data_IF_136053348184
#
_entry.id   IF_136053348184
#
_cell.length_a   1.000
_cell.length_b   1.000
_cell.length_c   1.000
_cell.angle_alpha   90.00
_cell.angle_beta   90.00
_cell.angle_gamma   90.00
#
_symmetry.space_group_name_H-M   'P 1'
#
loop_
_entity.id
_entity.type
_entity.pdbx_description
1 polymer ?
#
# COMPACT_ATOMS: atom_id res chain seq x y z
N UNK A 1 -12.71 59.15 -16.14
CA UNK A 1 -13.31 58.15 -17.10
C UNK A 1 -13.35 57.14 -16.04
N UNK A 2 -14.89 57.03 -15.80
CA UNK A 2 -15.35 55.53 -14.74
C UNK A 2 -15.33 54.66 -15.64
N UNK A 3 -14.58 53.32 -15.18
CA UNK A 3 -15.48 52.20 -15.76
C UNK A 3 -16.48 51.43 -15.34
N UNK A 4 -17.36 51.43 -16.20
CA UNK A 4 -18.42 50.70 -16.21
C UNK A 4 -19.80 50.78 -17.58
N UNK A 5 -19.79 51.96 -18.02
CA UNK A 5 -20.86 52.31 -18.86
C UNK A 5 -20.06 52.83 -20.30
N UNK A 6 -20.85 52.53 -20.97
CA UNK A 6 -20.80 52.98 -22.60
C UNK A 6 -21.90 54.02 -22.99
N UNK A 7 -21.90 55.03 -23.42
CA UNK A 7 -22.94 56.15 -23.31
C UNK A 7 -23.61 55.52 -24.59
N UNK A 8 -24.83 55.30 -24.99
CA UNK A 8 -25.14 55.23 -26.23
C UNK A 8 -25.76 56.85 -26.97
N UNK A 9 -25.82 56.44 -28.25
CA UNK A 9 -26.54 58.06 -28.88
C UNK A 9 -27.23 59.01 -28.44
N UNK A 10 -27.87 58.27 -27.43
CA UNK A 10 -29.22 58.89 -26.76
C UNK A 10 -28.89 59.25 -25.27
N UNK A 11 -27.38 59.56 -24.95
CA UNK A 11 -27.41 60.13 -23.37
C UNK A 11 -27.60 59.03 -22.59
N UNK A 12 -28.14 57.76 -22.92
CA UNK A 12 -28.45 56.82 -21.65
C UNK A 12 -26.94 55.63 -21.43
N UNK A 13 -27.04 55.50 -19.84
CA UNK A 13 -25.79 54.38 -19.10
C UNK A 13 -26.33 52.81 -19.41
N UNK A 14 -25.35 52.68 -20.53
CA UNK A 14 -25.40 51.33 -20.91
C UNK A 14 -24.20 50.36 -19.79
N UNK A 15 -24.85 49.03 -19.47
CA UNK A 15 -24.13 48.64 -18.69
C UNK A 15 -23.14 47.71 -19.66
N UNK A 16 -21.35 47.73 -19.71
CA UNK A 16 -20.67 47.73 -20.12
C UNK A 16 -20.77 46.04 -20.68
N UNK A 17 -20.90 45.27 -21.61
CA UNK A 17 -20.95 43.74 -21.92
C UNK A 17 -19.57 43.67 -21.57
N UNK A 18 -18.99 42.66 -20.28
CA UNK A 18 -17.88 42.27 -20.52
C UNK A 18 -17.30 41.07 -21.43
N UNK A 19 -15.94 40.36 -21.84
CA UNK A 19 -15.91 40.04 -22.89
C UNK A 19 -15.44 38.65 -21.77
N UNK A 20 -15.43 37.23 -22.42
CA UNK A 20 -15.15 36.32 -21.72
C UNK A 20 -13.67 36.18 -21.05
N UNK A 21 -12.72 36.99 -21.59
CA UNK A 21 -11.79 36.93 -20.95
C UNK A 21 -11.25 37.69 -19.80
N UNK A 22 -12.40 39.14 -20.04
CA UNK A 22 -12.80 39.83 -18.59
C UNK A 22 -13.36 39.39 -17.61
N UNK A 23 -13.94 38.82 -17.56
CA UNK A 23 -14.86 37.97 -16.80
C UNK A 23 -13.81 36.65 -16.31
N UNK A 24 -12.92 36.10 -16.81
CA UNK A 24 -11.89 35.28 -16.25
C UNK A 24 -10.82 35.72 -15.44
N UNK A 25 -10.40 36.82 -15.93
CA UNK A 25 -9.56 38.06 -15.63
C UNK A 25 -9.92 38.59 -13.61
N UNK A 26 -11.29 38.86 -13.58
CA UNK A 26 -11.45 39.25 -12.69
C UNK A 26 -12.50 37.95 -11.74
N UNK A 27 -12.53 36.79 -12.31
CA UNK A 27 -12.62 35.88 -11.60
C UNK A 27 -10.87 35.66 -10.64
N UNK A 28 -9.80 35.46 -11.37
CA UNK A 28 -8.97 35.33 -11.08
C UNK A 28 -8.36 36.54 -9.93
N UNK A 29 -9.03 37.77 -10.49
CA UNK A 29 -8.48 38.32 -9.25
C UNK A 29 -9.24 38.46 -8.16
N UNK A 30 -10.28 37.88 -8.11
CA UNK A 30 -11.25 37.17 -6.87
C UNK A 30 -10.59 36.43 -6.09
N UNK A 31 -10.31 35.41 -6.52
CA UNK A 31 -9.52 34.39 -6.18
C UNK A 31 -7.63 34.79 -5.15
N UNK A 32 -7.27 36.27 -5.89
CA UNK A 32 -6.32 36.68 -4.79
C UNK A 32 -7.07 37.42 -3.44
N UNK A 33 -8.07 37.41 -3.36
CA UNK A 33 -8.89 38.05 -2.44
C UNK A 33 -9.38 39.86 -2.81
N UNK A 34 -8.82 40.30 -4.23
CA UNK A 34 -9.35 41.52 -4.59
C UNK A 34 -10.57 41.76 -5.00
N UNK A 35 -11.22 42.98 -4.81
CA UNK A 35 -12.11 43.25 -5.09
C UNK A 35 -12.51 42.88 -7.13
N UNK A 36 -13.40 42.26 -6.96
CA UNK A 36 -13.51 42.11 -9.04
C UNK A 36 -14.42 43.55 -9.46
N UNK A 37 -13.69 43.76 -10.82
CA UNK A 37 -14.29 45.15 -11.14
C UNK A 37 -15.29 45.01 -12.22
N UNK A 38 -16.41 44.15 -12.21
CA UNK A 38 -17.42 43.97 -13.42
C UNK A 38 -18.55 44.74 -13.30
N UNK A 39 -18.98 45.50 -11.98
CA UNK A 39 -20.21 46.81 -11.99
C UNK A 39 -21.46 46.11 -12.13
N UNK A 40 -22.52 46.45 -13.02
CA UNK A 40 -23.42 46.10 -12.97
C UNK A 40 -23.69 44.72 -14.17
N UNK A 41 -22.75 44.39 -14.53
CA UNK A 41 -22.51 43.80 -15.56
C UNK A 41 -22.99 42.28 -15.77
N UNK A 42 -23.69 41.60 -16.32
CA UNK A 42 -23.80 39.92 -16.35
C UNK A 42 -23.16 39.34 -17.96
N UNK A 43 -23.25 38.32 -17.23
CA UNK A 43 -22.60 37.61 -18.60
C UNK A 43 -23.49 36.68 -19.45
N UNK A 44 -23.67 36.43 -20.20
CA UNK A 44 -24.82 36.23 -21.54
C UNK A 44 -24.60 34.29 -20.93
N UNK A 45 -25.66 33.42 -21.65
CA UNK A 45 -25.77 32.13 -20.87
C UNK A 45 -24.54 31.30 -21.67
N UNK A 46 -24.09 32.00 -22.86
CA UNK A 46 -22.81 31.31 -23.41
C UNK A 46 -21.75 31.42 -22.98
N UNK A 47 -21.72 32.52 -22.55
CA UNK A 47 -20.34 33.24 -21.35
C UNK A 47 -20.38 32.52 -20.37
N UNK A 48 -21.29 32.19 -19.59
CA UNK A 48 -21.38 30.93 -18.52
C UNK A 48 -20.82 29.81 -19.02
N UNK A 49 -21.28 29.19 -19.92
CA UNK A 49 -21.59 28.10 -20.48
C UNK A 49 -19.62 27.71 -20.88
N UNK A 50 -19.44 28.59 -21.71
CA UNK A 50 -17.67 28.73 -21.80
C UNK A 50 -16.78 28.69 -20.84
N UNK A 51 -17.39 29.30 -19.59
CA UNK A 51 -16.47 29.51 -18.39
C UNK A 51 -16.24 28.32 -17.79
N UNK A 52 -17.72 27.57 -17.52
CA UNK A 52 -17.90 26.32 -16.74
C UNK A 52 -17.40 25.20 -17.84
N UNK A 53 -17.07 25.26 -19.17
CA UNK A 53 -16.63 24.38 -19.81
C UNK A 53 -15.07 24.48 -19.90
N UNK A 54 -14.79 25.81 -20.27
CA UNK A 54 -12.80 25.98 -19.72
C UNK A 54 -12.30 25.39 -18.21
N UNK A 55 -12.87 26.21 -17.35
CA UNK A 55 -12.71 25.42 -15.91
C UNK A 55 -12.67 23.57 -16.04
N UNK A 56 -14.06 23.55 -16.36
CA UNK A 56 -13.49 22.04 -16.48
C UNK A 56 -12.78 21.16 -17.00
N UNK A 57 -12.40 21.32 -18.13
CA UNK A 57 -11.20 21.21 -19.01
C UNK A 57 -10.10 21.47 -18.65
N UNK A 58 -9.37 22.63 -18.01
CA UNK A 58 -8.52 22.96 -17.19
C UNK A 58 -8.49 21.44 -15.99
N UNK A 59 -9.56 21.05 -15.37
CA UNK A 59 -9.54 20.68 -13.96
C UNK A 59 -9.17 18.82 -14.62
N UNK A 60 -9.90 18.65 -15.71
CA UNK A 60 -9.89 17.18 -16.25
C UNK A 60 -8.11 17.38 -16.72
N UNK A 61 -7.86 18.02 -17.58
CA UNK A 61 -6.50 18.30 -18.14
C UNK A 61 -5.45 18.25 -17.08
N UNK A 62 -5.39 19.10 -15.36
CA UNK A 62 -4.08 19.13 -14.27
C UNK A 62 -5.01 17.55 -13.88
N UNK A 63 -5.87 17.48 -13.49
CA UNK A 63 -6.30 15.76 -13.01
C UNK A 63 -5.06 14.41 -13.41
N UNK A 64 -5.69 14.82 -14.99
CA UNK A 64 -4.14 13.39 -15.88
C UNK A 64 -2.73 13.24 -15.26
N UNK A 65 -2.04 14.52 -14.94
CA UNK A 65 -1.01 14.73 -14.22
C UNK A 65 -0.69 14.47 -13.08
N UNK A 66 -1.93 14.23 -12.48
CA UNK A 66 -1.57 13.41 -10.78
C UNK A 66 -2.00 11.66 -10.87
N UNK A 67 -1.64 11.35 -12.20
CA UNK A 67 -1.92 9.82 -12.49
C UNK A 67 -0.60 9.49 -13.08
N UNK A 68 0.20 8.84 -12.60
CA UNK A 68 1.87 8.22 -13.46
C UNK A 68 0.86 7.39 -14.53
N UNK A 69 1.54 6.86 -15.29
CA UNK A 69 1.59 6.18 -16.38
C UNK A 69 0.33 6.19 -17.08
N UNK A 70 -0.59 5.21 -17.42
CA UNK A 70 -1.69 5.34 -18.40
C UNK A 70 -2.72 5.88 -17.56
N UNK A 71 -3.56 6.14 -18.00
CA UNK A 71 -5.15 6.72 -17.22
C UNK A 71 -6.41 6.39 -18.23
N UNK A 72 -7.11 6.22 -17.35
CA UNK A 72 -8.71 5.87 -17.97
C UNK A 72 -9.35 7.50 -17.74
N UNK A 73 -10.29 7.60 -18.09
CA UNK A 73 -11.32 8.61 -18.25
C UNK A 73 -12.72 7.71 -17.36
N UNK A 74 -12.71 8.84 -16.19
CA UNK A 74 -14.30 8.04 -15.32
C UNK A 74 -15.02 9.45 -15.47
N UNK A 75 -16.19 9.13 -16.75
CA UNK A 75 -17.29 10.11 -16.68
C UNK A 75 -18.23 10.05 -15.55
N UNK A 76 -17.97 9.23 -14.19
CA UNK A 76 -18.51 9.20 -13.20
C UNK A 76 -17.72 10.24 -12.55
N UNK A 77 -16.70 9.83 -12.00
CA UNK A 77 -15.59 10.93 -11.17
C UNK A 77 -15.66 12.54 -11.93
N UNK A 78 -15.72 12.88 -13.37
CA UNK A 78 -15.98 13.80 -13.94
C UNK A 78 -16.76 14.62 -13.40
N UNK A 79 -18.39 13.80 -13.29
CA UNK A 79 -19.61 14.58 -12.84
C UNK A 79 -19.75 14.57 -11.52
N UNK A 80 -18.99 13.72 -10.98
CA UNK A 80 -19.78 13.55 -9.56
C UNK A 80 -19.50 14.92 -8.70
N UNK A 81 -18.50 16.22 -8.79
CA UNK A 81 -18.51 17.34 -8.17
C UNK A 81 -19.65 18.09 -8.74
N UNK A 82 -20.35 18.03 -9.90
CA UNK A 82 -21.15 18.91 -9.96
C UNK A 82 -22.94 19.20 -9.14
N UNK A 83 -22.50 17.82 -8.61
CA UNK A 83 -23.81 18.09 -7.29
C UNK A 83 -23.87 19.24 -6.69
N UNK A 84 -22.32 19.25 -5.93
CA UNK A 84 -21.76 20.15 -5.05
C UNK A 84 -21.88 21.92 -5.21
N UNK A 85 -21.52 21.90 -6.74
CA UNK A 85 -21.54 23.39 -7.56
C UNK A 85 -23.12 23.34 -7.64
N UNK A 86 -24.02 22.87 -7.99
CA UNK A 86 -25.47 22.74 -7.86
C UNK A 86 -26.24 23.37 -6.45
N UNK A 87 -25.82 23.22 -5.38
CA UNK A 87 -26.56 23.20 -4.18
C UNK A 87 -25.62 24.46 -3.76
N UNK A 88 -24.55 24.69 -4.01
CA UNK A 88 -24.08 26.16 -3.90
C UNK A 88 -24.41 26.99 -4.88
N UNK A 89 -24.82 26.95 -5.73
CA UNK A 89 -25.64 28.34 -6.97
C UNK A 89 -26.43 28.06 -6.09
N UNK A 90 -27.81 27.31 -5.35
CA UNK A 90 -28.89 27.18 -4.75
C UNK A 90 -28.66 28.18 -3.11
N UNK A 91 -27.32 27.89 -2.42
CA UNK A 91 -27.26 28.71 -1.53
C UNK A 91 -26.76 30.25 -2.16
N UNK A 92 -26.35 30.14 -2.82
CA UNK A 92 -25.60 31.33 -3.55
C UNK A 92 -26.97 32.39 -4.10
N UNK A 93 -28.15 31.72 -4.44
CA UNK A 93 -29.43 32.38 -5.23
C UNK A 93 -30.26 32.94 -3.80
N UNK A 94 -30.03 31.93 -2.96
CA UNK A 94 -30.59 32.96 -1.82
C UNK A 94 -30.11 33.59 -0.89
N UNK A 95 -29.16 33.66 -1.25
CA UNK A 95 -27.64 34.81 -0.22
C UNK A 95 -27.67 35.75 -0.66
N UNK A 96 -27.25 36.35 -2.46
CA UNK A 96 -26.95 37.52 -2.88
C UNK A 96 -28.61 38.33 -2.73
N UNK A 97 -28.10 39.52 -2.53
CA UNK A 97 -29.75 40.36 -2.72
C UNK A 97 -30.00 40.70 -4.16
N UNK A 98 -31.32 41.24 -3.94
CA UNK A 98 -31.98 41.29 -5.14
C UNK A 98 -31.57 42.60 -5.85
N UNK A 99 -31.19 43.02 -7.11
CA UNK A 99 -30.57 43.82 -8.33
C UNK A 99 -31.44 44.76 -7.75
N UNK A 100 -29.90 46.03 -7.28
CA UNK A 100 -30.28 47.20 -7.15
C UNK A 100 -29.98 48.02 -8.36
N UNK A 101 -30.42 48.44 -9.55
CA UNK A 101 -29.72 49.58 -10.65
C UNK A 101 -28.93 50.52 -10.36
N UNK A 102 -29.51 51.06 -9.13
CA UNK A 102 -28.93 52.37 -8.58
C UNK A 102 -27.42 52.10 -8.56
N UNK A 103 -26.96 50.77 -8.19
CA UNK A 103 -25.63 50.53 -7.39
C UNK A 103 -24.60 50.18 -8.45
N UNK A 104 -23.22 50.82 -8.27
CA UNK A 104 -22.18 50.22 -9.29
C UNK A 104 -21.98 48.72 -8.58
N UNK A 105 -22.44 48.26 -8.28
CA UNK A 105 -21.74 46.83 -7.45
C UNK A 105 -22.19 45.65 -8.65
N UNK A 106 -21.22 44.73 -8.17
CA UNK A 106 -21.64 43.09 -9.23
C UNK A 106 -23.47 43.02 -8.30
N UNK A 107 -23.96 42.09 -9.28
CA UNK A 107 -25.16 41.79 -9.03
C UNK A 107 -25.69 40.68 -9.79
N UNK A 108 -26.72 39.83 -9.13
CA UNK A 108 -27.06 38.83 -9.65
C UNK A 108 -26.32 36.86 -9.81
N UNK A 109 -27.25 36.23 -9.66
CA UNK A 109 -26.28 34.71 -9.53
C UNK A 109 -25.22 34.49 -10.42
N UNK A 110 -25.52 34.80 -12.31
CA UNK A 110 -24.85 34.33 -12.76
C UNK A 110 -23.61 35.54 -12.89
N UNK A 111 -23.00 36.44 -13.00
CA UNK A 111 -21.96 37.43 -12.41
C UNK A 111 -20.91 36.73 -11.21
N UNK A 112 -22.14 36.34 -10.33
CA UNK A 112 -21.17 35.77 -9.00
C UNK A 112 -20.75 34.03 -9.03
N UNK A 113 -21.30 33.55 -10.33
CA UNK A 113 -21.15 32.04 -10.59
C UNK A 113 -19.85 32.10 -11.55
N UNK A 114 -19.73 33.18 -12.17
CA UNK A 114 -18.64 33.57 -13.31
C UNK A 114 -17.48 33.84 -12.49
N UNK A 115 -17.38 34.85 -11.97
CA UNK A 115 -16.58 35.64 -10.79
C UNK A 115 -16.21 34.01 -9.77
N UNK A 116 -16.96 33.39 -9.25
CA UNK A 116 -16.91 32.06 -8.66
C UNK A 116 -15.37 31.34 -9.57
N UNK A 117 -16.28 31.23 -10.30
CA UNK A 117 -15.54 29.72 -11.29
C UNK A 117 -14.01 30.31 -11.53
N UNK A 118 -14.22 31.48 -11.92
CA UNK A 118 -12.74 32.12 -11.76
C UNK A 118 -11.68 31.63 -11.13
N UNK A 119 -12.24 32.30 -9.66
CA UNK A 119 -11.68 32.25 -8.10
C UNK A 119 -11.06 31.11 -7.77
N UNK A 120 -11.34 30.13 -8.45
CA UNK A 120 -10.94 28.82 -7.04
C UNK A 120 -9.65 28.29 -8.55
N UNK A 121 -9.90 28.85 -9.58
CA UNK A 121 -8.48 28.06 -10.82
C UNK A 121 -7.72 28.45 -10.07
N UNK A 122 -6.71 29.40 -9.17
CA UNK A 122 -5.67 29.46 -8.54
C UNK A 122 -5.36 28.95 -7.09
N UNK A 123 -6.36 28.89 -6.24
CA UNK A 123 -6.33 27.79 -5.55
C UNK A 123 -5.86 25.82 -6.11
N UNK A 124 -7.00 25.76 -7.03
CA UNK A 124 -6.76 24.39 -7.16
C UNK A 124 -5.27 24.19 -8.46
N UNK A 125 -4.77 25.17 -8.56
CA UNK A 125 -3.40 24.79 -9.58
C UNK A 125 -2.36 24.72 -8.35
N UNK A 126 -2.30 25.56 -7.44
CA UNK A 126 -1.28 25.49 -6.76
C UNK A 126 -1.06 24.02 -5.47
N UNK A 127 -2.88 23.43 -5.56
CA UNK A 127 -2.71 22.61 -5.12
C UNK A 127 -2.71 21.11 -6.16
N UNK A 128 -2.77 21.43 -7.08
CA UNK A 128 -2.24 20.35 -8.17
C UNK A 128 -0.78 20.17 -8.16
N UNK A 129 0.42 21.44 -7.71
CA UNK A 129 1.70 21.77 -7.85
C UNK A 129 1.77 20.76 -6.96
N UNK A 130 1.37 21.33 -5.53
CA UNK A 130 1.83 20.87 -4.53
C UNK A 130 1.68 19.10 -4.26
N UNK A 131 0.79 18.94 -4.56
CA UNK A 131 0.63 17.21 -4.94
C UNK A 131 1.37 16.38 -5.91
N UNK A 132 1.79 16.74 -6.72
CA UNK A 132 3.06 16.54 -7.93
C UNK A 132 3.87 16.88 -7.62
N UNK A 133 5.05 17.73 -6.69
CA UNK A 133 6.13 17.64 -6.14
C UNK A 133 5.58 17.02 -5.04
N UNK A 134 5.00 16.81 -4.41
CA UNK A 134 5.10 16.17 -3.41
C UNK A 134 4.51 14.11 -4.37
N UNK A 135 4.57 14.06 -5.24
CA UNK A 135 4.62 12.94 -5.75
C UNK A 135 6.07 12.58 -6.17
N UNK A 136 6.90 13.11 -6.49
CA UNK A 136 8.26 13.56 -7.41
C UNK A 136 9.29 13.93 -6.06
N UNK A 137 8.64 13.63 -4.92
CA UNK A 137 9.74 13.83 -3.81
C UNK A 137 10.50 14.90 -3.84
N UNK A 138 10.10 16.08 -4.60
CA UNK A 138 10.58 17.53 -5.36
C UNK A 138 10.12 18.50 -3.94
N UNK A 139 9.78 18.13 -2.87
CA UNK A 139 9.08 19.31 -1.86
C UNK A 139 10.63 19.44 -1.15
N UNK A 140 11.06 20.96 -0.58
CA UNK A 140 11.64 21.12 0.34
C UNK A 140 11.95 20.31 1.29
N UNK A 141 13.48 20.36 2.23
CA UNK A 141 13.15 19.38 2.73
C UNK A 141 12.43 19.51 4.49
N UNK A 142 13.13 21.17 4.58
CA UNK A 142 11.95 22.19 5.57
C UNK A 142 10.24 21.72 5.57
N UNK A 143 9.91 21.57 4.08
CA UNK A 143 8.64 20.83 4.13
C UNK A 143 8.63 19.38 4.24
N UNK A 144 9.28 18.63 4.29
CA UNK A 144 8.96 17.09 4.57
C UNK A 144 9.33 16.32 5.61
N UNK A 145 9.70 17.19 6.73
CA UNK A 145 10.28 16.93 8.30
C UNK A 145 8.94 16.81 8.90
N UNK A 146 7.94 17.62 9.03
CA UNK A 146 7.33 17.57 9.89
C UNK A 146 5.84 16.83 9.81
N UNK A 147 5.64 15.93 10.55
CA UNK A 147 4.57 15.37 10.95
C UNK A 147 3.03 15.30 10.63
N UNK A 148 2.71 16.58 10.19
CA UNK A 148 1.56 17.40 10.17
C UNK A 148 1.60 17.80 9.02
N UNK A 149 2.52 17.63 7.91
CA UNK A 149 3.09 17.86 6.48
C UNK A 149 1.79 18.32 5.62
N UNK A 150 0.97 17.18 5.87
CA UNK A 150 -0.34 17.45 4.71
C UNK A 150 -1.05 18.63 5.30
N UNK A 151 -1.83 18.66 6.34
CA UNK A 151 -2.90 19.02 7.30
C UNK A 151 -2.65 20.61 6.84
N UNK A 152 -1.22 21.43 7.30
CA UNK A 152 -1.35 22.40 7.13
C UNK A 152 -0.99 23.00 5.88
N UNK A 153 -0.43 22.23 5.10
CA UNK A 153 -0.58 22.96 3.59
C UNK A 153 -1.46 22.69 2.81
N UNK A 154 -2.62 22.09 2.80
CA UNK A 154 -4.11 21.38 2.22
C UNK A 154 -5.08 22.35 3.04
N UNK A 155 -4.65 22.64 4.49
CA UNK A 155 -5.52 23.31 5.33
C UNK A 155 -5.17 25.04 4.81
N UNK A 156 -4.06 25.40 4.76
CA UNK A 156 -3.80 26.81 4.28
C UNK A 156 -4.48 27.01 3.05
N UNK A 157 -4.48 25.98 1.58
CA UNK A 157 -4.81 26.20 0.61
C UNK A 157 -7.11 26.06 0.37
N UNK A 158 -7.34 25.51 1.35
CA UNK A 158 -8.75 25.12 2.17
C UNK A 158 -9.23 27.21 2.71
N UNK A 159 -8.29 27.14 3.47
CA UNK A 159 -8.60 28.53 4.27
C UNK A 159 -8.53 29.83 3.25
N UNK A 160 -7.47 29.95 1.90
CA UNK A 160 -7.91 30.95 0.87
C UNK A 160 -9.18 30.45 0.35
N UNK A 161 -9.02 29.51 -0.25
CA UNK A 161 -10.66 29.06 -0.76
C UNK A 161 -11.70 29.86 -0.59
N UNK A 162 -12.03 29.49 0.97
CA UNK A 162 -13.27 29.65 1.82
C UNK A 162 -12.96 31.04 1.61
N UNK A 163 -11.79 31.92 2.15
CA UNK A 163 -11.80 33.67 1.95
C UNK A 163 -11.84 33.90 0.70
N UNK A 164 -11.76 33.29 -0.31
CA UNK A 164 -12.24 34.19 -1.67
C UNK A 164 -13.50 33.36 -1.94
N UNK A 165 -14.09 32.74 -1.40
CA UNK A 165 -15.47 32.67 -1.84
C UNK A 165 -16.44 33.88 -0.87
N UNK A 166 -16.01 33.83 0.53
CA UNK A 166 -16.59 34.88 1.58
C UNK A 166 -16.48 36.20 0.97
N UNK A 167 -15.21 36.49 0.88
CA UNK A 167 -14.91 37.84 -0.20
C UNK A 167 -15.48 38.28 -1.08
N UNK A 168 -16.05 37.48 -2.01
CA UNK A 168 -16.50 37.33 -3.34
C UNK A 168 -18.03 37.76 -2.72
N UNK A 169 -18.58 37.24 -2.02
CA UNK A 169 -20.21 37.39 -1.64
C UNK A 169 -20.27 38.65 -0.78
N UNK A 170 -19.27 39.23 0.12
CA UNK A 170 -19.20 40.31 0.15
C UNK A 170 -19.12 41.39 -0.54
N UNK A 171 -18.50 41.30 -1.91
CA UNK A 171 -18.57 41.87 -2.91
C UNK A 171 -20.07 42.52 -3.65
N UNK A 172 -21.01 41.44 -3.03
CA UNK A 172 -21.89 41.81 -3.90
C UNK A 172 -22.88 42.41 -2.54
N UNK A 173 -22.42 42.90 -1.78
CA UNK A 173 -22.98 43.31 -0.67
C UNK A 173 -24.03 42.59 0.45
N UNK A 174 -23.59 40.90 0.52
CA UNK A 174 -24.78 40.30 1.05
C UNK A 174 -24.59 40.55 2.73
N UNK A 175 -25.79 41.34 3.53
CA UNK A 175 -25.46 41.83 4.93
C UNK A 175 -24.85 40.12 5.87
N UNK A 176 -24.07 41.19 7.09
CA UNK A 176 -23.05 40.07 7.32
C UNK A 176 -23.95 39.37 8.50
N UNK A 177 -25.05 39.14 8.97
CA UNK A 177 -25.63 37.77 9.17
C UNK A 177 -25.94 36.83 8.73
N UNK A 178 -26.85 37.13 7.04
CA UNK A 178 -26.72 36.44 6.01
C UNK A 178 -25.27 35.63 5.25
N UNK A 179 -24.15 36.59 5.31
CA UNK A 179 -23.16 36.74 4.57
C UNK A 179 -22.56 35.03 5.95
N UNK A 180 -22.44 34.99 6.61
CA UNK A 180 -22.57 34.54 7.53
C UNK A 180 -22.93 32.77 7.77
N UNK A 181 -24.29 32.74 7.71
CA UNK A 181 -24.98 31.57 7.17
C UNK A 181 -24.53 31.43 6.00
N UNK A 182 -24.63 31.93 4.54
CA UNK A 182 -23.86 31.82 3.56
C UNK A 182 -22.97 30.69 3.40
N UNK A 183 -21.53 31.22 4.04
CA UNK A 183 -20.45 31.05 3.62
C UNK A 183 -20.46 30.02 4.82
N UNK A 184 -20.82 29.64 5.97
CA UNK A 184 -20.92 28.32 6.80
C UNK A 184 -21.67 27.23 5.92
N UNK A 185 -22.39 27.31 5.55
CA UNK A 185 -23.01 26.36 4.34
C UNK A 185 -22.71 26.46 3.00
N UNK A 186 -21.67 26.97 2.86
CA UNK A 186 -20.90 26.72 1.76
C UNK A 186 -19.36 25.67 2.02
N UNK A 187 -19.14 26.18 3.10
CA UNK A 187 -17.71 25.60 3.65
C UNK A 187 -18.54 24.19 4.17
N UNK A 188 -19.79 23.71 4.90
CA UNK A 188 -20.16 22.46 4.63
C UNK A 188 -20.23 22.00 3.52
N UNK A 189 -20.98 22.45 2.70
CA UNK A 189 -21.04 21.57 1.24
C UNK A 189 -19.65 21.24 0.57
N UNK A 190 -19.07 22.29 0.99
CA UNK A 190 -17.31 21.92 0.51
C UNK A 190 -16.91 20.90 1.09
N UNK A 191 -16.64 20.50 2.47
CA UNK A 191 -16.27 19.41 3.40
C UNK A 191 -17.05 18.33 2.60
N UNK A 192 -18.18 18.51 2.94
CA UNK A 192 -19.20 16.99 2.52
C UNK A 192 -18.79 16.86 1.26
N UNK A 193 -18.63 17.42 0.07
CA UNK A 193 -18.02 16.76 -1.36
C UNK A 193 -16.88 16.87 -1.37
N UNK A 194 -15.54 17.09 0.03
CA UNK A 194 -14.15 16.31 -0.14
C UNK A 194 -14.63 14.63 0.30
N UNK A 195 -15.31 14.69 1.12
CA UNK A 195 -15.58 13.53 2.23
C UNK A 195 -15.92 12.33 1.54
N UNK A 196 -17.37 12.83 1.05
CA UNK A 196 -18.36 11.82 0.11
C UNK A 196 -17.66 11.15 -1.03
N UNK A 197 -17.16 11.94 -2.09
CA UNK A 197 -16.51 11.30 -3.39
C UNK A 197 -15.31 11.54 -3.72
N UNK A 198 -14.39 10.69 -3.55
CA UNK A 198 -12.61 10.86 -3.55
C UNK A 198 -12.56 10.60 -5.35
N UNK A 199 -13.75 10.39 -6.05
CA UNK A 199 -13.71 10.02 -7.20
C UNK A 199 -12.92 11.14 -8.03
N UNK A 200 -12.26 10.74 -8.84
CA UNK A 200 -11.63 11.65 -9.82
C UNK A 200 -11.90 11.08 -11.42
N UNK A 201 -11.73 12.26 -12.02
CA UNK A 201 -12.12 12.12 -13.50
C UNK A 201 -10.81 11.84 -14.33
N UNK A 202 -9.39 11.29 -13.71
CA UNK A 202 -8.61 10.07 -14.42
C UNK A 202 -8.32 9.30 -12.92
N UNK A 203 -8.75 8.17 -13.40
CA UNK A 203 -8.39 6.99 -12.64
C UNK A 203 -7.00 6.64 -13.50
N UNK A 204 -5.94 6.01 -12.87
CA UNK A 204 -4.80 5.15 -13.55
C UNK A 204 -5.57 3.65 -13.66
N UNK A 205 -5.10 3.79 -15.47
CA UNK A 205 -5.00 2.30 -15.89
C UNK A 205 -4.34 1.39 -15.43
N UNK A 206 -4.87 0.81 -13.83
CA UNK A 206 -4.26 -0.40 -13.54
C UNK A 206 -4.85 -0.99 -15.28
N UNK A 207 -3.06 -1.52 -15.71
CA UNK A 207 -3.35 -2.23 -16.98
C UNK A 207 -4.36 -3.51 -16.60
N UNK A 208 -5.75 -3.57 -16.97
CA UNK A 208 -6.48 -4.14 -17.34
C UNK A 208 -6.78 -4.97 -15.36
N UNK A 209 -6.76 -4.11 -14.53
CA UNK A 209 -6.79 -5.10 -13.21
C UNK A 209 -4.79 -5.37 -13.05
N UNK A 210 -4.97 -5.39 -11.39
CA UNK A 210 -3.83 -6.77 -11.46
C UNK A 210 -4.11 -8.02 -11.89
N UNK A 211 -3.23 -8.41 -12.51
CA UNK A 211 -3.56 -9.87 -12.41
C UNK A 211 -3.73 -10.39 -10.85
N UNK A 212 -3.81 -9.78 -9.57
CA UNK A 212 -4.21 -10.01 -8.52
C UNK A 212 -6.09 -9.86 -7.88
N UNK A 213 -6.85 -9.72 -9.05
CA UNK A 213 -8.08 -9.60 -8.87
C UNK A 213 -8.61 -10.94 -9.81
N UNK A 214 -7.53 -11.08 -11.17
CA UNK A 214 -7.65 -12.77 -11.61
C UNK A 214 -6.96 -13.74 -10.65
N UNK A 215 -5.98 -13.40 -10.06
CA UNK A 215 -5.63 -14.49 -9.16
C UNK A 215 -6.00 -14.60 -7.50
N UNK A 216 -7.46 -14.30 -7.19
CA UNK A 216 -7.67 -14.09 -5.56
C UNK A 216 -8.43 -15.35 -5.73
N UNK A 217 -8.49 -16.38 -4.90
CA UNK A 217 -8.73 -17.19 -4.34
C UNK A 217 -10.42 -17.55 -4.22
N UNK A 218 -11.05 -18.18 -5.14
CA UNK A 218 -12.70 -17.88 -4.91
C UNK A 218 -12.39 -19.03 -3.76
N UNK A 219 -13.23 -18.64 -2.30
CA UNK A 219 -13.04 -19.42 -1.26
C UNK A 219 -14.48 -20.29 -1.81
N UNK A 220 -14.73 -21.03 -2.22
CA UNK A 220 -16.22 -21.94 -2.37
C UNK A 220 -15.77 -23.16 -1.77
N UNK A 221 -17.30 -23.70 -1.47
CA UNK A 221 -17.24 -24.89 -0.84
C UNK A 221 -16.39 -26.41 -1.41
N UNK A 222 -16.55 -26.26 -2.51
CA UNK A 222 -15.74 -27.07 -3.00
C UNK A 222 -14.25 -26.84 -2.85
N UNK A 223 -13.74 -25.77 -2.74
CA UNK A 223 -12.05 -25.30 -2.44
C UNK A 223 -11.73 -25.76 -0.73
N UNK A 224 -12.85 -25.80 0.11
CA UNK A 224 -12.75 -26.21 1.74
C UNK A 224 -12.53 -27.21 1.55
N UNK A 225 -13.56 -28.02 0.71
CA UNK A 225 -13.47 -29.82 1.19
C UNK A 225 -11.92 -30.21 0.73
N UNK A 226 -11.44 -29.94 -0.76
CA UNK A 226 -10.56 -29.77 -1.36
C UNK A 226 -9.40 -30.15 -0.76
N UNK A 227 -9.26 -28.54 0.18
CA UNK A 227 -8.51 -28.29 1.46
C UNK A 227 -7.93 -29.30 2.35
N UNK A 228 -9.55 -29.68 3.04
CA UNK A 228 -9.19 -30.66 3.91
C UNK A 228 -8.93 -32.00 4.00
N UNK A 229 -8.82 -32.39 2.32
CA UNK A 229 -8.08 -33.17 1.95
C UNK A 229 -7.00 -33.34 1.22
N UNK A 230 -6.49 -32.53 0.92
CA UNK A 230 -5.09 -31.85 0.64
C UNK A 230 -4.50 -31.91 2.23
N UNK A 231 -4.74 -31.46 3.37
CA UNK A 231 -4.06 -31.46 4.20
C UNK A 231 -3.93 -32.91 4.79
N UNK A 232 -5.22 -33.69 4.89
CA UNK A 232 -5.39 -35.07 5.25
C UNK A 232 -3.81 -35.47 4.59
N UNK A 233 -3.64 -35.86 3.14
CA UNK A 233 -3.17 -36.26 2.38
C UNK A 233 -1.85 -35.60 2.60
N UNK A 234 -1.47 -34.44 3.01
CA UNK A 234 0.10 -34.41 3.21
C UNK A 234 0.38 -34.59 4.07
N UNK A 235 -0.73 -34.29 5.40
CA UNK A 235 0.07 -35.12 6.96
C UNK A 235 0.34 -36.40 6.74
N UNK A 236 -0.68 -37.15 6.11
CA UNK A 236 -0.53 -38.57 5.94
C UNK A 236 0.72 -39.23 5.28
N UNK A 237 1.40 -38.54 4.40
CA UNK A 237 2.32 -38.97 2.96
C UNK A 237 3.61 -38.55 4.26
N UNK A 238 3.73 -38.21 5.16
CA UNK A 238 5.13 -38.56 5.78
C UNK A 238 5.34 -39.98 6.11
N UNK A 239 6.73 -40.04 5.39
CA UNK A 239 7.29 -41.09 5.63
C UNK A 239 8.12 -41.36 6.96
N UNK A 240 7.70 -42.57 7.66
CA UNK A 240 8.61 -42.99 9.11
C UNK A 240 9.76 -42.73 9.01
N UNK A 241 10.24 -42.61 10.20
CA UNK A 241 12.03 -42.81 10.86
C UNK A 241 12.93 -43.79 10.07
N UNK A 242 13.43 -44.11 9.59
CA UNK A 242 14.22 -44.89 9.23
C UNK A 242 15.33 -45.41 10.65
N UNK A 243 15.74 -46.81 10.98
CA UNK A 243 16.22 -47.36 12.12
C UNK A 243 17.81 -47.29 11.88
N UNK A 244 18.55 -46.67 12.67
CA UNK A 244 20.13 -46.30 12.14
C UNK A 244 20.53 -45.42 11.64
N UNK A 245 19.73 -44.30 11.06
CA UNK A 245 19.77 -43.61 10.08
C UNK A 245 19.49 -42.42 10.95
N UNK A 246 19.74 -41.12 10.81
CA UNK A 246 19.13 -39.44 11.48
C UNK A 246 18.65 -38.81 10.12
N UNK A 247 17.49 -38.77 10.26
CA UNK A 247 16.40 -38.09 8.93
C UNK A 247 16.54 -37.15 9.46
N UNK A 248 16.32 -35.97 8.06
CA UNK A 248 15.76 -35.07 8.37
C UNK A 248 14.91 -34.98 8.20
N UNK A 249 13.50 -34.47 8.40
CA UNK A 249 12.24 -33.96 8.75
C UNK A 249 12.36 -32.25 7.85
N UNK A 250 11.29 -31.82 7.21
CA UNK A 250 11.48 -30.63 7.12
C UNK A 250 9.37 -30.08 6.79
N UNK A 251 9.55 -29.00 7.55
CA UNK A 251 8.30 -28.08 7.29
C UNK A 251 8.56 -26.66 6.62
N UNK A 252 8.19 -26.09 5.69
CA UNK A 252 8.58 -25.02 4.60
C UNK A 252 7.09 -24.70 5.12
N UNK A 253 6.87 -23.28 5.26
CA UNK A 253 5.69 -22.32 5.47
C UNK A 253 6.17 -21.39 4.95
N UNK A 254 4.99 -21.07 4.27
CA UNK A 254 4.74 -19.70 3.53
C UNK A 254 3.67 -19.15 3.73
N UNK A 255 2.80 -18.61 4.46
CA UNK A 255 1.71 -18.15 4.75
C UNK A 255 0.90 -16.71 4.37
N UNK A 256 1.61 -16.13 2.92
CA UNK A 256 1.31 -15.08 2.62
C UNK A 256 1.54 -14.86 1.04
N UNK A 257 0.04 -15.04 0.55
CA UNK A 257 -0.63 -15.25 -0.59
C UNK A 257 0.24 -13.88 -1.52
N UNK A 258 -0.13 -12.85 -1.22
CA UNK A 258 0.53 -11.61 -2.53
C UNK A 258 2.15 -11.36 -3.03
N UNK A 259 2.05 -12.26 -3.89
CA UNK A 259 2.96 -11.84 -4.55
C UNK A 259 3.47 -13.24 -4.68
N UNK A 260 4.56 -13.59 -6.08
CA UNK A 260 5.03 -14.94 -5.31
C UNK A 260 6.42 -15.56 -5.28
N UNK A 261 7.06 -14.37 -4.64
CA UNK A 261 8.47 -14.37 -4.21
C UNK A 261 8.54 -15.48 -3.11
N UNK A 262 7.49 -15.41 -1.81
CA UNK A 262 7.29 -16.42 -1.25
C UNK A 262 6.69 -18.10 -1.22
N UNK A 263 6.18 -17.96 -2.57
CA UNK A 263 5.47 -19.77 -3.32
C UNK A 263 6.88 -20.53 -3.99
N UNK A 264 7.72 -19.49 -4.36
CA UNK A 264 8.58 -19.96 -4.78
C UNK A 264 9.62 -20.13 -4.13
N UNK A 265 10.12 -19.15 -3.65
CA UNK A 265 10.74 -19.61 -2.36
C UNK A 265 10.74 -20.75 -1.73
N UNK A 266 9.52 -21.00 -0.81
CA UNK A 266 8.90 -22.01 -0.09
C UNK A 266 9.22 -23.28 -0.83
N UNK A 267 8.79 -23.61 -2.15
CA UNK A 267 9.34 -24.38 -3.23
C UNK A 267 9.86 -25.09 -3.47
N UNK A 268 11.01 -24.24 -3.76
CA UNK A 268 13.20 -24.13 -3.79
C UNK A 268 13.18 -24.91 -2.75
N UNK A 269 12.87 -24.49 -1.07
CA UNK A 269 13.36 -24.87 -0.13
C UNK A 269 13.47 -26.48 0.29
N UNK A 270 12.07 -26.45 0.12
CA UNK A 270 11.00 -27.81 -0.08
C UNK A 270 11.89 -28.92 -0.55
N UNK A 271 12.43 -28.89 -1.83
CA UNK A 271 12.61 -29.73 -3.12
C UNK A 271 14.35 -29.64 -2.88
N UNK A 272 15.19 -28.74 -2.26
CA UNK A 272 16.04 -28.60 -1.68
C UNK A 272 16.30 -29.67 -0.38
N UNK A 273 15.30 -29.79 0.23
CA UNK A 273 15.23 -30.17 1.53
C UNK A 273 15.08 -31.65 1.09
N UNK A 274 14.28 -32.06 0.19
CA UNK A 274 13.83 -33.40 -0.52
C UNK A 274 15.01 -33.78 -1.05
N UNK A 275 15.88 -33.53 -1.67
CA UNK A 275 16.92 -33.87 -2.62
C UNK A 275 18.27 -33.91 -1.90
N UNK A 276 18.45 -33.04 -1.77
CA UNK A 276 20.15 -32.67 -1.00
C UNK A 276 20.38 -33.20 0.56
N UNK A 277 19.02 -33.26 1.30
CA UNK A 277 19.06 -33.71 2.52
C UNK A 277 18.95 -34.96 3.05
N UNK A 278 18.36 -35.89 1.89
CA UNK A 278 17.43 -36.52 1.76
C UNK A 278 16.52 -36.89 2.62
N UNK A 279 15.59 -35.91 2.58
CA UNK A 279 14.27 -35.90 3.07
C UNK A 279 13.45 -36.24 1.77
N UNK A 280 13.34 -37.03 1.33
CA UNK A 280 12.35 -37.28 0.40
C UNK A 280 10.85 -38.61 0.85
N UNK A 281 9.78 -37.77 0.72
CA UNK A 281 8.80 -38.52 1.57
C UNK A 281 9.06 -37.70 3.15
N UNK A 282 9.35 -37.26 3.61
CA UNK A 282 9.59 -36.16 5.24
C UNK A 282 9.43 -34.62 5.11
N UNK A 283 9.07 -34.32 3.88
CA UNK A 283 8.94 -32.83 3.73
C UNK A 283 7.28 -32.43 3.83
N UNK A 284 7.12 -31.62 4.77
CA UNK A 284 5.65 -31.00 4.74
C UNK A 284 5.94 -29.85 4.20
N UNK A 285 5.01 -29.20 3.14
CA UNK A 285 4.85 -27.73 2.56
C UNK A 285 3.99 -27.13 2.28
N UNK A 286 3.66 -25.87 3.36
CA UNK A 286 2.67 -25.24 3.57
C UNK A 286 2.57 -23.64 2.94
N UNK A 287 1.94 -23.42 2.14
CA UNK A 287 1.86 -22.52 1.51
C UNK A 287 0.24 -21.88 0.98
N UNK A 288 0.24 -20.49 1.38
CA UNK A 288 -0.97 -19.53 0.60
C UNK A 288 -0.03 -18.88 -0.42
N UNK A 289 -0.81 -19.61 -1.56
CA UNK A 289 -1.05 -18.62 -2.77
C UNK A 289 -2.91 -19.23 -3.86
N UNK A 290 -3.10 -18.45 -4.15
CA UNK A 290 -4.65 -18.14 -4.72
C UNK A 290 -4.54 -19.15 -6.36
N UNK A 291 -3.44 -19.62 -6.86
CA UNK A 291 -3.29 -20.78 -7.90
C UNK A 291 -2.78 -22.13 -7.03
N UNK A 292 -2.86 -22.57 -6.29
CA UNK A 292 -2.58 -23.61 -5.69
C UNK A 292 -3.68 -24.33 -4.30
N UNK A 293 -4.93 -23.85 -4.61
CA UNK A 293 -5.99 -24.48 -3.67
C UNK A 293 -6.34 -25.92 -3.02
N UNK A 294 -5.83 -26.41 -4.13
CA UNK A 294 -6.23 -27.65 -4.45
C UNK A 294 -4.88 -28.83 -3.84
N UNK A 295 -3.68 -28.13 -4.48
CA UNK A 295 -2.60 -28.83 -4.65
C UNK A 295 -1.44 -28.75 -3.41
N UNK A 296 -1.14 -27.85 -2.68
CA UNK A 296 -0.82 -27.29 -1.57
C UNK A 296 -1.84 -27.01 -0.11
N UNK A 297 -1.40 -27.74 0.68
CA UNK A 297 -2.46 -27.15 2.17
C UNK A 297 -1.99 -25.96 2.46
N UNK A 298 -3.00 -25.39 2.89
CA UNK A 298 -2.93 -23.66 3.62
C UNK A 298 -2.22 -23.56 4.48
N UNK A 299 -0.90 -22.70 4.43
CA UNK A 299 0.21 -21.91 5.40
C UNK A 299 -0.95 -21.38 6.69
N UNK A 300 -1.72 -21.77 7.61
CA UNK A 300 -1.93 -21.48 8.74
C UNK A 300 -1.23 -21.86 9.98
N UNK A 301 -1.27 -21.39 10.85
CA UNK A 301 -0.83 -21.60 12.45
C UNK A 301 -1.63 -22.80 12.72
N UNK A 302 -2.52 -22.89 12.70
CA UNK A 302 -3.47 -24.15 12.81
C UNK A 302 -2.61 -25.30 12.38
N UNK A 303 -2.65 -25.56 10.56
CA UNK A 303 -2.16 -26.31 9.65
C UNK A 303 -0.91 -26.82 10.47
N UNK A 304 0.09 -25.35 10.57
CA UNK A 304 1.57 -25.66 11.31
C UNK A 304 1.40 -26.56 12.36
N UNK A 305 0.69 -26.33 13.83
CA UNK A 305 0.37 -27.16 14.75
C UNK A 305 -0.01 -28.51 14.16
N UNK A 306 -0.91 -28.63 13.73
CA UNK A 306 -1.01 -30.11 13.10
C UNK A 306 -0.01 -30.60 12.44
N UNK A 307 0.92 -30.03 11.39
CA UNK A 307 2.29 -30.52 10.58
C UNK A 307 3.33 -31.01 11.75
N UNK A 308 3.79 -29.81 12.76
CA UNK A 308 4.55 -30.14 13.51
C UNK A 308 3.93 -31.77 14.73
N UNK A 309 2.90 -31.53 14.79
CA UNK A 309 2.14 -33.22 15.75
C UNK A 309 2.36 -34.11 14.84
N UNK A 310 2.11 -33.85 13.19
CA UNK A 310 2.26 -35.13 12.59
C UNK A 310 3.57 -35.84 11.93
N UNK A 311 4.19 -35.04 11.94
CA UNK A 311 6.16 -34.95 12.02
C UNK A 311 6.46 -35.78 13.47
N UNK A 312 6.17 -35.62 14.66
CA UNK A 312 6.55 -36.25 15.65
C UNK A 312 6.12 -37.45 16.02
N UNK A 313 4.86 -37.69 15.06
CA UNK A 313 4.25 -39.13 15.10
C UNK A 313 5.03 -40.30 14.04
N UNK A 314 6.04 -39.79 13.48
CA UNK A 314 6.79 -40.76 12.28
C UNK A 314 8.58 -40.55 12.86
N UNK A 315 8.54 -39.24 13.04
CA UNK A 315 9.99 -38.79 13.85
C UNK A 315 11.01 -39.70 14.70
N UNK A 316 11.95 -40.00 14.88
CA UNK A 316 12.89 -40.54 16.10
C UNK A 316 13.09 -39.55 16.88
N UNK A 317 12.27 -38.40 17.82
CA UNK A 317 12.65 -37.34 18.15
C UNK A 317 13.82 -37.14 19.24
N UNK A 318 14.73 -38.21 19.11
CA UNK A 318 15.75 -38.41 20.08
C UNK A 318 17.09 -38.10 19.07
N UNK A 319 16.66 -38.96 18.02
CA UNK A 319 18.15 -38.39 16.69
C UNK A 319 17.48 -37.73 15.65
N UNK A 320 16.43 -37.76 14.85
CA UNK A 320 16.50 -37.25 13.87
C UNK A 320 16.11 -36.03 14.03
N UNK A 321 16.21 -34.89 12.82
CA UNK A 321 16.31 -33.38 12.55
C UNK A 321 15.13 -33.00 12.43
N UNK A 322 14.46 -31.74 12.69
CA UNK A 322 13.63 -31.20 12.31
C UNK A 322 14.04 -29.72 11.76
N UNK A 323 13.94 -29.36 10.35
CA UNK A 323 14.45 -28.67 9.72
C UNK A 323 13.21 -27.28 9.46
N UNK A 324 13.27 -26.61 10.02
CA UNK A 324 11.64 -25.55 10.04
C UNK A 324 12.03 -24.18 9.36
N UNK A 325 11.92 -24.02 7.73
CA UNK A 325 11.59 -22.87 7.08
C UNK A 325 10.75 -21.76 7.19
N UNK A 326 11.10 -21.02 7.56
CA UNK A 326 9.38 -20.11 7.74
C UNK A 326 9.74 -18.66 6.35
N UNK A 327 9.15 -18.36 5.48
CA UNK A 327 9.04 -17.41 4.72
C UNK A 327 7.91 -16.20 4.59
N UNK A 328 8.17 -15.09 4.81
CA UNK A 328 6.76 -14.21 4.70
C UNK A 328 7.63 -12.42 5.14
N UNK A 329 6.56 -11.42 4.78
CA UNK A 329 6.56 -10.04 5.18
C UNK A 329 6.94 -10.44 6.73
N UNK A 330 7.59 -9.62 7.40
CA UNK A 330 8.18 -9.59 8.96
C UNK A 330 7.79 -8.06 9.67
N UNK A 331 7.46 -7.91 10.72
CA UNK A 331 6.85 -6.84 11.23
C UNK A 331 7.43 -6.63 12.91
N UNK A 332 7.71 -5.02 13.51
CA UNK A 332 8.59 -5.08 14.49
C UNK A 332 8.14 -5.67 15.89
N UNK A 333 6.72 -6.02 15.57
CA UNK A 333 6.43 -6.77 16.83
C UNK A 333 6.94 -8.52 16.40
N UNK A 334 7.59 -8.76 15.61
CA UNK A 334 8.03 -10.18 15.23
C UNK A 334 7.26 -11.02 15.14
N UNK A 335 5.96 -10.87 14.44
CA UNK A 335 5.62 -11.50 14.28
C UNK A 335 5.53 -11.94 12.09
N UNK A 336 5.56 -13.36 11.68
CA UNK A 336 5.42 -13.56 10.32
C UNK A 336 4.27 -12.63 9.97
N UNK A 337 3.92 -11.45 8.86
CA UNK A 337 2.54 -11.70 8.26
C UNK A 337 1.47 -13.06 7.53
N UNK A 338 0.65 -12.97 7.83
CA UNK A 338 0.08 -14.07 6.86
C UNK A 338 -1.19 -13.27 5.83
N UNK A 339 -1.50 -14.15 4.90
CA UNK A 339 -2.41 -13.43 4.60
C UNK A 339 -2.77 -14.62 3.34
N UNK A 340 -4.46 -14.71 3.17
CA UNK A 340 -4.95 -15.89 1.82
C UNK A 340 -6.58 -15.41 1.68
N UNK A 341 -6.87 -13.96 1.35
CA UNK A 341 -7.95 -13.55 1.44
C UNK A 341 -8.82 -14.22 -0.08
N UNK A 342 -9.89 -14.71 0.49
CA UNK A 342 -10.79 -13.40 0.92
C UNK A 342 -10.39 -14.80 2.86
N UNK A 343 -9.81 -15.92 2.64
CA UNK A 343 -9.82 -16.57 4.34
C UNK A 343 -8.95 -15.87 4.96
N UNK A 344 -9.37 -15.26 5.78
CA UNK A 344 -8.33 -14.75 7.28
C UNK A 344 -7.81 -15.55 7.83
N UNK A 345 -6.47 -15.23 7.99
CA UNK A 345 -5.52 -15.68 8.74
C UNK A 345 -4.71 -15.19 9.55
N UNK A 346 -4.44 -15.25 11.06
CA UNK A 346 -3.76 -14.75 11.64
C UNK A 346 -2.25 -14.77 11.72
N UNK A 347 -1.59 -14.02 11.97
CA UNK A 347 -0.42 -14.22 11.73
C UNK A 347 0.63 -15.04 12.94
N UNK A 348 1.61 -15.52 12.09
CA UNK A 348 2.44 -16.62 13.49
C UNK A 348 3.40 -15.42 14.22
N UNK A 349 3.01 -15.84 15.24
CA UNK A 349 4.89 -15.48 16.41
C UNK A 349 5.44 -16.31 16.61
N UNK A 350 6.48 -15.98 17.08
CA UNK A 350 7.65 -16.98 18.02
C UNK A 350 7.41 -17.94 18.75
N UNK A 351 6.55 -17.42 19.59
CA UNK A 351 5.60 -17.88 20.75
C UNK A 351 5.02 -18.85 20.18
N UNK A 352 4.13 -19.28 19.37
CA UNK A 352 3.11 -19.91 18.90
C UNK A 352 3.98 -20.84 18.09
N UNK A 353 5.01 -21.02 17.19
CA UNK A 353 5.94 -21.71 16.75
C UNK A 353 6.59 -22.94 17.94
N UNK A 354 7.01 -22.46 19.17
CA UNK A 354 7.65 -22.10 19.74
C UNK A 354 6.57 -23.52 20.47
N UNK A 355 5.49 -23.18 21.00
CA UNK A 355 4.11 -24.07 22.07
C UNK A 355 4.34 -25.04 21.24
N UNK A 356 4.31 -25.18 19.59
CA UNK A 356 3.67 -26.19 19.01
C UNK A 356 4.96 -27.21 18.85
N UNK A 357 6.19 -27.05 18.59
CA UNK A 357 7.19 -27.59 18.83
C UNK A 357 7.86 -28.35 20.21
N UNK A 358 7.16 -27.38 21.24
CA UNK A 358 7.42 -27.97 22.61
C UNK A 358 6.75 -29.40 23.06
N UNK A 359 5.30 -28.58 22.70
CA UNK A 359 4.32 -29.37 23.22
C UNK A 359 4.37 -30.85 22.51
N UNK A 360 5.02 -31.02 20.97
CA UNK A 360 5.38 -31.84 20.21
C UNK A 360 6.43 -32.64 20.26
N UNK A 361 7.50 -32.32 21.32
CA UNK A 361 8.25 -32.94 22.11
C UNK A 361 9.57 -33.07 20.81
N UNK A 362 9.67 -31.99 19.89
CA UNK A 362 10.78 -32.17 18.84
C UNK A 362 11.76 -31.67 19.81
N UNK A 363 12.93 -32.34 19.61
CA UNK A 363 14.27 -31.74 20.30
C UNK A 363 15.35 -31.50 19.61
N UNK A 364 15.55 -31.94 18.65
CA UNK A 364 16.65 -31.55 17.44
C UNK A 364 16.07 -30.58 16.11
N UNK A 365 16.50 -29.00 16.45
CA UNK A 365 15.39 -28.58 15.52
C UNK A 365 16.36 -27.13 14.86
N UNK A 366 16.37 -27.01 13.43
CA UNK A 366 17.08 -25.97 12.53
C UNK A 366 15.87 -25.35 12.18
N UNK A 367 16.13 -24.11 12.80
CA UNK A 367 14.60 -22.82 12.59
C UNK A 367 15.76 -21.75 11.90
N UNK A 368 15.22 -21.44 10.34
CA UNK A 368 15.09 -20.62 9.54
C UNK A 368 14.43 -19.65 9.27
N UNK A 369 14.25 -18.03 9.03
CA UNK A 369 13.02 -17.55 9.37
C UNK A 369 13.81 -16.31 8.10
N UNK A 370 12.70 -16.15 7.10
CA UNK A 370 12.87 -15.15 5.89
C UNK A 370 12.05 -14.65 5.99
N UNK A 371 12.69 -13.28 6.68
CA UNK A 371 11.45 -11.93 7.38
C UNK A 371 12.16 -11.07 8.03
N UNK A 372 12.18 -9.91 7.79
CA UNK A 372 12.00 -8.45 8.18
C UNK A 372 12.45 -8.94 10.11
N UNK A 373 13.00 -7.97 10.58
CA UNK A 373 13.12 -7.54 12.17
C UNK A 373 12.90 -9.56 12.19
N UNK A 374 13.34 -10.47 11.91
CA UNK A 374 13.34 -11.90 12.22
C UNK A 374 14.25 -12.15 13.11
N UNK A 375 15.46 -11.23 13.72
CA UNK A 375 16.12 -11.17 14.72
C UNK A 375 15.47 -11.83 16.09
N UNK A 376 14.06 -10.85 16.26
CA UNK A 376 13.31 -10.93 17.60
C UNK A 376 12.63 -12.35 17.50
N UNK A 377 13.87 -13.66 16.63
CA UNK A 377 12.97 -14.64 16.62
C UNK A 377 13.57 -15.85 17.73
N UNK A 378 15.79 -15.26 17.25
CA UNK A 378 16.11 -16.16 18.21
C UNK A 378 16.30 -16.23 19.63
N UNK A 379 15.61 -15.51 20.57
CA UNK A 379 15.49 -15.35 21.77
C UNK A 379 14.34 -16.36 22.13
N UNK A 380 13.16 -16.01 22.10
CA UNK A 380 12.19 -17.42 22.13
C UNK A 380 12.32 -18.76 21.48
N UNK A 381 12.89 -18.72 20.61
CA UNK A 381 13.38 -20.26 20.01
C UNK A 381 14.87 -20.72 20.59
N UNK A 382 15.57 -20.04 20.78
CA UNK A 382 16.48 -21.05 21.49
C UNK A 382 16.87 -21.65 22.15
N UNK A 383 17.71 -22.94 21.95
CA UNK A 383 17.68 -23.72 23.46
C UNK A 383 19.13 -24.33 22.87
N UNK A 384 19.52 -25.43 24.13
CA UNK A 384 20.93 -26.23 23.66
C UNK A 384 20.66 -27.46 22.35
N UNK A 385 19.71 -27.63 22.12
CA UNK A 385 19.45 -28.22 20.98
C UNK A 385 18.65 -27.57 19.91
N UNK A 386 18.53 -26.06 19.73
CA UNK A 386 18.40 -25.82 18.67
C UNK A 386 19.24 -24.53 18.04
N UNK A 387 19.16 -25.02 16.82
CA UNK A 387 20.07 -23.98 15.69
C UNK A 387 19.10 -22.84 15.16
N UNK A 388 19.32 -21.89 14.82
CA UNK A 388 18.33 -20.61 14.90
C UNK A 388 19.28 -19.78 13.99
N UNK A 389 18.53 -19.67 12.20
CA UNK A 389 19.09 -18.34 11.50
C UNK A 389 17.83 -17.73 11.23
N UNK A 390 18.18 -16.11 10.98
CA UNK A 390 17.26 -14.96 10.15
C UNK A 390 17.78 -14.50 9.46
N UNK A 391 16.70 -14.29 8.95
CA UNK A 391 17.19 -12.68 7.51
C UNK A 391 18.11 -11.63 8.17
N UNK A 392 17.31 -10.98 9.21
CA UNK A 392 17.91 -9.92 9.57
C UNK A 392 18.06 -10.03 10.73
N UNK A 393 18.58 -9.02 11.66
CA UNK A 393 18.42 -8.52 13.15
C UNK A 393 17.22 -7.89 13.70
N UNK A 394 17.21 -7.46 15.03
CA UNK A 394 15.95 -7.48 15.46
C UNK A 394 15.34 -5.69 15.06
N UNK A 395 16.04 -5.14 14.50
CA UNK A 395 15.83 -3.86 14.23
C UNK A 395 15.33 -3.15 12.63
N UNK A 396 16.96 -4.05 11.90
CA UNK A 396 16.77 -4.16 10.68
C UNK A 396 15.32 -4.60 9.21
N UNK A 397 15.52 -4.47 8.73
CA UNK A 397 14.70 -5.09 7.11
C UNK A 397 15.23 -5.87 7.02
N UNK A 398 14.69 -7.28 6.00
CA UNK A 398 15.67 -7.80 5.05
C UNK A 398 14.65 -7.44 4.11
N UNK A 399 15.64 -8.24 2.86
CA UNK A 399 15.26 -7.87 1.00
C UNK A 399 15.17 -8.54 0.78
N UNK A 400 14.53 -8.49 -1.13
CA UNK A 400 14.84 -9.45 -1.78
C UNK A 400 12.91 -9.89 -2.31
N UNK A 401 11.95 -9.26 -1.31
CA UNK A 401 10.87 -9.74 -1.40
C UNK A 401 9.68 -8.91 -2.55
N UNK A 402 10.47 -8.19 -3.54
CA UNK A 402 9.74 -7.18 -4.23
C UNK A 402 8.98 -8.35 -5.91
N UNK A 403 8.21 -7.62 -6.33
CA UNK A 403 7.73 -8.45 -7.14
C UNK A 403 8.55 -9.35 -8.30
N UNK A 404 9.27 -8.70 -8.61
CA UNK A 404 10.74 -8.74 -9.66
C UNK A 404 11.94 -9.76 -9.12
N UNK A 405 11.58 -10.16 -7.76
CA UNK A 405 12.58 -10.74 -6.99
C UNK A 405 12.58 -12.18 -7.02
N UNK A 406 13.20 -13.07 -8.03
CA UNK A 406 13.14 -14.67 -7.53
C UNK A 406 12.86 -15.30 -6.43
N UNK A 407 13.60 -14.79 -5.64
CA UNK A 407 13.84 -15.28 -4.46
C UNK A 407 14.43 -13.89 -3.37
N UNK A 408 14.25 -14.13 -2.11
CA UNK A 408 14.71 -12.87 -1.30
C UNK A 408 16.13 -13.49 -1.33
N UNK A 409 16.62 -12.40 -0.53
CA UNK A 409 18.51 -12.50 -0.82
C UNK A 409 18.75 -13.36 0.29
N UNK A 410 18.18 -13.30 1.61
CA UNK A 410 18.07 -14.82 2.50
C UNK A 410 18.27 -16.10 1.89
N UNK A 411 17.40 -16.53 1.16
CA UNK A 411 16.47 -18.12 0.79
C UNK A 411 17.34 -17.90 -0.83
N UNK A 412 17.50 -17.12 -1.27
CA UNK A 412 18.88 -17.28 -2.15
C UNK A 412 20.16 -17.73 -1.65
N UNK A 413 20.65 -16.64 -0.95
CA UNK A 413 22.57 -17.26 -0.50
C UNK A 413 22.57 -18.29 0.42
N UNK A 414 21.59 -18.91 1.47
CA UNK A 414 21.76 -19.73 2.24
C UNK A 414 21.37 -20.98 1.59
N UNK A 415 19.97 -20.89 1.07
CA UNK A 415 19.23 -22.19 0.25
C UNK A 415 19.72 -22.28 -1.05
N UNK A 416 19.29 -21.73 -1.61
CA UNK A 416 19.92 -21.76 -3.30
C UNK A 416 20.94 -21.70 -3.62
N UNK A 417 22.00 -21.31 -2.54
CA UNK A 417 23.30 -21.41 -3.30
C UNK A 417 24.17 -21.96 -2.45
N UNK A 418 24.64 -21.35 -0.92
CA UNK A 418 25.33 -22.11 -0.35
C UNK A 418 25.12 -23.37 0.25
N UNK A 419 24.02 -23.73 0.94
CA UNK A 419 23.09 -24.43 1.10
C UNK A 419 23.36 -26.10 -0.30
N UNK A 420 23.82 -25.33 -1.61
CA UNK A 420 24.27 -26.21 -2.51
C UNK A 420 25.95 -26.66 -2.83
N UNK A 421 25.90 -26.21 -1.76
CA UNK A 421 27.72 -26.26 -1.80
C UNK A 421 28.24 -27.24 -0.42
N UNK A 422 27.35 -27.20 0.52
CA UNK A 422 27.51 -27.70 1.53
C UNK A 422 26.33 -28.30 2.24
N UNK A 423 26.46 -29.55 3.17
CA UNK A 423 25.53 -29.62 4.01
C UNK A 423 25.64 -29.34 5.67
N UNK A 424 26.59 -28.17 6.16
CA UNK A 424 26.87 -27.63 7.02
C UNK A 424 25.80 -26.01 6.92
N UNK A 425 25.11 -25.99 7.74
CA UNK A 425 24.46 -25.23 7.77
C UNK A 425 24.56 -24.02 8.22
N UNK A 426 25.93 -23.85 9.23
CA UNK A 426 26.70 -22.66 10.13
C UNK A 426 27.41 -22.39 9.35
N UNK A 427 28.55 -23.24 8.20
CA UNK A 427 29.08 -23.26 7.04
C UNK A 427 28.34 -22.36 5.68
N UNK A 428 27.10 -22.95 5.48
CA UNK A 428 26.42 -21.93 4.61
C UNK A 428 25.87 -20.32 4.98
N UNK A 429 25.45 -20.55 5.66
CA UNK A 429 25.38 -19.16 6.35
C UNK A 429 26.45 -17.70 6.57
N UNK A 430 27.41 -18.69 7.03
CA UNK A 430 28.52 -17.82 7.21
C UNK A 430 29.10 -17.49 5.80
N UNK A 431 29.16 -18.04 4.75
CA UNK A 431 29.49 -17.83 3.59
C UNK A 431 28.33 -16.68 2.97
N UNK A 432 27.33 -17.11 3.05
CA UNK A 432 25.85 -16.48 2.59
C UNK A 432 26.09 -14.94 3.09
N UNK A 433 26.13 -14.67 4.31
CA UNK A 433 26.57 -13.17 5.15
C UNK A 433 27.31 -12.43 4.17
N UNK A 434 28.40 -12.53 3.53
CA UNK A 434 28.82 -11.68 2.54
C UNK A 434 28.25 -11.30 1.76
N UNK A 435 27.77 -12.13 1.19
CA UNK A 435 26.85 -12.17 -0.50
C UNK A 435 25.75 -11.24 0.12
N UNK A 436 25.28 -11.78 0.97
CA UNK A 436 24.04 -10.47 1.06
C UNK A 436 24.05 -9.10 1.49
N UNK A 437 25.33 -8.86 2.08
CA UNK A 437 25.60 -7.79 2.22
C UNK A 437 26.15 -7.35 0.67
N UNK A 438 26.78 -7.99 -0.07
CA UNK A 438 27.05 -7.12 -1.21
C UNK A 438 26.13 -7.25 -2.02
N UNK A 439 24.96 -7.53 -2.31
CA UNK A 439 23.21 -7.53 -2.79
C UNK A 439 22.61 -5.96 -2.20
N UNK A 440 22.81 -6.21 -0.43
CA UNK A 440 21.80 -4.55 -0.30
C UNK A 440 23.09 -3.48 -0.84
N UNK A 441 24.23 -3.77 -0.69
CA UNK A 441 24.97 -2.19 -1.58
C UNK A 441 24.52 -2.49 -2.44
N UNK A 442 24.97 -3.72 -3.44
CA UNK A 442 24.19 -3.09 -4.99
C UNK A 442 22.30 -2.74 -5.26
N UNK A 443 21.60 -3.39 -4.38
CA UNK A 443 20.12 -3.16 -4.50
C UNK A 443 20.03 -1.57 -3.56
N UNK A 444 21.09 -0.80 -3.07
CA UNK A 444 21.17 0.47 -3.00
C UNK A 444 19.92 0.57 -1.80
N UNK A 445 20.28 -0.47 -0.88
CA UNK A 445 18.87 -0.45 0.32
C UNK A 445 18.97 0.87 1.03
N UNK A 446 18.16 1.46 1.21
CA UNK A 446 18.42 2.52 2.39
C UNK A 446 18.29 2.90 4.03
N UNK A 447 17.98 1.38 4.31
CA UNK A 447 17.90 1.22 5.72
C UNK A 447 19.08 0.22 6.07
N UNK A 448 20.37 0.37 5.63
CA UNK A 448 21.59 -0.08 5.94
C UNK A 448 21.75 -1.99 5.84
N UNK A 449 22.69 -2.41 5.73
CA UNK A 449 23.07 -4.49 5.97
C UNK A 449 21.61 -4.86 7.12
N UNK A 450 21.09 -5.79 6.68
CA UNK A 450 19.96 -6.54 7.09
C UNK A 450 20.61 -7.32 8.34
N UNK A 451 22.03 -7.41 9.04
CA UNK A 451 22.40 -8.30 9.67
C UNK A 451 22.09 -9.65 10.23
N UNK A 452 22.07 -10.23 9.36
CA UNK A 452 21.55 -12.17 9.56
C UNK A 452 22.56 -11.86 10.73
N UNK A 453 21.16 -12.89 11.33
CA UNK A 453 21.46 -13.73 12.52
C UNK A 453 21.54 -15.48 12.65
N UNK A 454 22.25 -16.15 13.93
CA UNK A 454 22.67 -16.88 13.42
C UNK A 454 23.11 -17.53 15.21
N UNK A 455 21.90 -18.38 15.66
CA UNK A 455 22.46 -18.85 17.01
C UNK A 455 22.45 -20.45 17.56
N UNK A 456 23.18 -21.32 17.61
CA UNK A 456 23.66 -22.51 17.64
C UNK A 456 23.36 -23.05 18.96
N UNK A 457 22.99 -23.93 19.49
CA UNK A 457 22.95 -25.04 20.76
C UNK A 457 24.02 -25.60 20.48
N UNK A 458 24.55 -26.16 21.52
CA UNK A 458 25.50 -26.40 22.04
C UNK A 458 25.39 -28.09 21.93
N UNK A 459 24.35 -28.89 22.10
CA UNK A 459 23.64 -30.15 21.68
C UNK A 459 23.33 -30.59 20.95
N UNK A 460 22.84 -29.76 19.65
CA UNK A 460 22.55 -29.78 18.60
C UNK A 460 23.44 -29.69 17.77
N UNK A 461 24.89 -29.14 17.47
CA UNK A 461 25.97 -29.05 16.98
C UNK A 461 26.64 -30.33 16.69
N UNK A 462 26.93 -31.74 17.60
CA UNK A 462 27.28 -32.79 16.88
C UNK A 462 26.61 -33.80 16.28
N UNK A 463 24.80 -33.52 16.62
CA UNK A 463 24.18 -34.00 15.85
C UNK A 463 23.92 -33.55 13.90
N UNK A 464 23.94 -31.94 14.02
CA UNK A 464 24.64 -31.58 12.71
C UNK A 464 25.69 -32.05 12.08
N UNK A 465 26.74 -32.35 12.72
CA UNK A 465 28.21 -32.65 12.37
C UNK A 465 27.96 -34.46 11.71
N UNK A 466 27.02 -35.34 12.92
CA UNK A 466 26.96 -36.69 12.23
C UNK A 466 26.13 -36.56 10.40
N UNK A 467 25.11 -35.65 10.63
CA UNK A 467 24.39 -35.97 10.00
C UNK A 467 24.76 -35.39 8.48
N UNK A 468 25.87 -34.16 8.88
CA UNK A 468 27.04 -33.62 7.53
C UNK A 468 27.66 -34.82 6.88
N UNK A 469 28.22 -35.91 7.75
CA UNK A 469 28.69 -36.62 7.34
C UNK A 469 28.78 -37.54 6.69
N UNK A 470 27.18 -37.85 7.31
CA UNK A 470 26.11 -39.03 6.52
C UNK A 470 25.96 -38.57 5.12
N UNK A 471 25.68 -37.29 5.00
CA UNK A 471 24.88 -36.89 3.41
C UNK A 471 26.59 -36.90 2.67
N UNK A 472 27.54 -36.39 3.13
CA UNK A 472 28.71 -35.92 2.34
C UNK A 472 28.94 -37.35 1.57
N UNK A 473 28.65 -38.58 2.33
CA UNK A 473 29.33 -39.97 1.83
C UNK A 473 28.05 -40.73 0.89
N UNK A 474 27.11 -39.78 0.35
CA UNK A 474 25.81 -40.32 -0.50
C UNK A 474 26.93 -40.23 -1.98
N UNK A 475 26.76 -41.04 -2.69
CA UNK A 475 26.37 -40.82 -4.04
C UNK A 475 25.35 -40.16 -4.60
N UNK A 476 25.69 -38.89 -5.46
CA UNK A 476 24.86 -37.84 -5.72
C UNK A 476 23.86 -38.34 -6.80
#
# INVERSE_FOLDING_TARGET
MEPGFEIDPNGLLKPRRLTLAQWLREGLRAGLLLRPRVGGSEPNPLQVGALVLIVALIDIALGRFEVMGEAAFDLRGALAPWWSTAAMLLIAWWGLPRRDEHLQRPSGLPAWFALWMGAVILPSLVAQVLTLAQLHEALPAFLSEFEWEGWLLYGGLWLWTVAAVVRLLHSFAVPPLRLAVVSACMIGIFALSAWQFPDRPWQPVMAQAEPEAANRMQLSQPVIEAQQATLERTLQGVAPHREGIVDVYGIVFSPYAEGEVFMRESRMVADLLAERFDAQGHVIHLANNAATPESIAWATPDNLDRAVDAIAAKMDRENDVLVVYLTSHGARDFKLAAANPPLEVEPLSPGDLRRALDKAGIRNRVIAVSACYSGGWIGPLSSESTLVMTAADADHTSYGCGSRSKLTFFGRAVFDEQLRKTHSFEQAFAQAVPVIKQREIEGNKPDGFSNPQISVGDRIRPVLHELEQRLGTRPG
#
